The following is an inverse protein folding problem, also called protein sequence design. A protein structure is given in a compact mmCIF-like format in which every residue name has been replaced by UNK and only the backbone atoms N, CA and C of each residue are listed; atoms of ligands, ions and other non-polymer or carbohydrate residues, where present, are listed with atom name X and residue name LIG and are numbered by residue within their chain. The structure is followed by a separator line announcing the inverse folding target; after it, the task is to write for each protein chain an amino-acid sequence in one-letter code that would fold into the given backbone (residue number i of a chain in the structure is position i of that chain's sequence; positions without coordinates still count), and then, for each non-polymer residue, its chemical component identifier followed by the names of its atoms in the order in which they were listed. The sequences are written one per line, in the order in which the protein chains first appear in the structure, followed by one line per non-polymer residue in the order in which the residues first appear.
data_IF_030532233904
#
_entry.id   IF_030532233904
#
_cell.length_a   1.000
_cell.length_b   1.000
_cell.length_c   1.000
_cell.angle_alpha   90.00
_cell.angle_beta   90.00
_cell.angle_gamma   90.00
#
_symmetry.space_group_name_H-M   'P 1'
#
loop_
_entity.id
_entity.type
_entity.pdbx_description
1 polymer ?
#
# COMPACT_ATOMS: atom_id res chain seq x y z
N UNK A 1 -14.80 15.20 7.78
CA UNK A 1 -15.58 13.82 7.58
C UNK A 1 -16.75 14.34 6.22
N UNK A 2 -16.67 13.95 5.19
CA UNK A 2 -17.33 14.36 4.35
C UNK A 2 -19.01 13.92 3.97
N UNK A 3 -19.97 14.25 4.09
CA UNK A 3 -21.28 14.43 4.30
C UNK A 3 -22.14 13.79 3.08
N UNK A 4 -22.95 13.20 3.05
CA UNK A 4 -24.17 12.99 2.29
C UNK A 4 -24.53 14.61 1.45
N UNK A 5 -25.05 14.61 0.40
CA UNK A 5 -25.36 16.31 -0.16
C UNK A 5 -24.24 16.98 -0.15
N UNK A 6 -23.41 16.83 0.44
CA UNK A 6 -22.20 17.48 -0.11
C UNK A 6 -21.91 18.04 -1.29
N UNK A 7 -21.16 19.19 -1.99
CA UNK A 7 -20.24 19.19 -3.44
C UNK A 7 -19.14 17.95 -3.24
N UNK A 8 -19.28 17.15 -4.45
CA UNK A 8 -18.43 16.44 -5.00
C UNK A 8 -16.80 17.43 -4.77
N UNK A 9 -15.86 16.99 -4.03
CA UNK A 9 -14.55 17.09 -4.46
C UNK A 9 -13.76 17.17 -5.16
N UNK A 10 -13.99 16.17 -6.60
CA UNK A 10 -13.79 15.97 -7.26
C UNK A 10 -13.78 16.96 -8.54
N UNK A 11 -14.85 16.99 -9.10
CA UNK A 11 -15.95 17.80 -10.20
C UNK A 11 -16.46 18.67 -9.60
N UNK A 12 -17.04 19.60 -8.45
CA UNK A 12 -17.30 20.10 -7.67
C UNK A 12 -18.98 20.75 -7.99
N UNK A 13 -19.31 19.62 -9.28
CA UNK A 13 -20.72 20.20 -10.24
C UNK A 13 -21.28 19.06 -9.83
N UNK A 14 -21.14 17.81 -9.53
CA UNK A 14 -22.15 16.88 -8.69
C UNK A 14 -22.16 16.87 -6.82
N UNK A 15 -22.99 16.61 -6.37
CA UNK A 15 -23.59 15.64 -5.12
C UNK A 15 -22.90 14.42 -4.60
N UNK A 16 -22.29 14.11 -3.92
CA UNK A 16 -22.26 12.87 -2.79
C UNK A 16 -23.38 12.54 -2.45
N UNK A 17 -23.92 11.24 -2.65
CA UNK A 17 -24.84 10.62 -2.58
C UNK A 17 -24.41 9.21 -1.98
N UNK A 18 -25.25 8.67 -0.91
CA UNK A 18 -25.23 7.41 0.10
C UNK A 18 -25.27 6.32 -1.28
N UNK A 19 -24.17 5.82 -1.68
CA UNK A 19 -24.56 4.05 -2.03
C UNK A 19 -25.09 3.07 -1.29
N UNK A 20 -25.87 1.87 -1.87
CA UNK A 20 -26.21 0.51 -0.82
C UNK A 20 -24.99 0.16 -0.12
N UNK A 21 -24.05 -0.16 -0.22
CA UNK A 21 -22.77 0.13 1.05
C UNK A 21 -22.61 1.12 1.58
N UNK A 22 -23.48 1.96 1.98
CA UNK A 22 -22.90 2.64 2.72
C UNK A 22 -21.72 3.70 2.58
N UNK A 23 -21.09 3.90 1.06
CA UNK A 23 -20.45 4.91 0.89
C UNK A 23 -21.00 6.15 0.16
N UNK A 24 -19.90 7.19 -0.25
CA UNK A 24 -20.15 8.53 -0.68
C UNK A 24 -20.16 8.26 -2.22
N UNK A 25 -20.93 8.20 -2.92
CA UNK A 25 -20.45 8.37 -4.60
C UNK A 25 -21.19 9.43 -5.30
N UNK A 26 -20.45 10.27 -6.37
CA UNK A 26 -20.60 11.19 -7.15
C UNK A 26 -21.36 10.61 -8.44
N UNK A 27 -22.59 10.70 -8.68
CA UNK A 27 -22.99 10.49 -9.78
C UNK A 27 -22.63 10.76 -10.93
N UNK A 28 -21.94 11.93 -11.14
CA UNK A 28 -21.78 12.84 -12.10
C UNK A 28 -20.40 12.86 -12.78
N UNK A 29 -18.96 12.01 -11.93
CA UNK A 29 -18.01 11.71 -12.15
C UNK A 29 -17.71 10.72 -11.88
N UNK A 30 -18.44 9.83 -10.92
CA UNK A 30 -18.14 8.04 -10.28
C UNK A 30 -17.11 8.50 -9.27
N UNK A 31 -16.72 9.45 -8.50
CA UNK A 31 -15.94 9.09 -7.63
C UNK A 31 -16.52 8.77 -6.50
N UNK A 32 -16.05 8.17 -5.65
CA UNK A 32 -16.20 7.01 -4.24
C UNK A 32 -15.23 8.03 -3.46
N UNK A 33 -15.86 8.41 -2.47
CA UNK A 33 -15.14 8.79 -1.09
C UNK A 33 -16.06 8.12 0.24
N UNK A 34 -14.50 6.90 0.41
CA UNK A 34 -14.67 5.80 1.86
C UNK A 34 -14.58 6.46 2.99
N UNK A 35 -15.76 6.51 3.65
CA UNK A 35 -16.18 7.09 4.91
C UNK A 35 -15.15 6.22 5.76
N UNK A 36 -14.98 5.30 5.95
CA UNK A 36 -14.01 4.40 7.09
C UNK A 36 -12.43 4.22 6.38
N UNK A 37 -11.66 4.51 7.51
CA UNK A 37 -10.07 4.67 7.28
C UNK A 37 -9.99 3.08 6.63
N UNK A 38 -8.54 2.44 5.74
CA UNK A 38 -8.26 1.14 5.71
C UNK A 38 -8.06 0.98 6.76
N UNK A 39 -8.01 -0.52 6.50
CA UNK A 39 -7.63 -1.50 7.60
C UNK A 39 -6.10 -0.70 7.59
N UNK A 40 -5.41 -1.31 9.26
CA UNK A 40 -4.54 -1.15 9.46
C UNK A 40 -3.29 -2.21 8.54
N UNK A 41 -2.90 -1.50 7.82
CA UNK A 41 -1.48 -2.78 6.91
C UNK A 41 -0.78 -3.68 8.02
N UNK A 42 -1.23 -5.25 8.48
CA UNK A 42 -0.60 -5.82 9.46
C UNK A 42 0.55 -6.49 8.11
N UNK A 43 2.00 -6.21 8.43
CA UNK A 43 3.19 -7.00 7.50
C UNK A 43 2.77 -8.17 8.48
N UNK A 44 2.17 -9.19 7.79
CA UNK A 44 2.08 -10.71 7.49
C UNK A 44 3.70 -11.33 7.25
N UNK A 45 4.63 -11.45 8.21
CA UNK A 45 6.07 -11.79 7.88
C UNK A 45 6.10 -13.40 6.95
N UNK A 46 5.20 -14.36 6.93
CA UNK A 46 4.47 -15.03 6.67
C UNK A 46 4.01 -15.44 5.33
N UNK A 47 3.37 -14.29 4.99
CA UNK A 47 2.67 -14.43 3.72
C UNK A 47 2.86 -14.63 2.61
N UNK A 48 2.78 -15.13 2.27
CA UNK A 48 3.05 -16.39 0.77
C UNK A 48 3.30 -15.10 -0.25
N UNK A 49 2.98 -13.78 -0.18
CA UNK A 49 2.98 -12.82 -1.28
C UNK A 49 3.36 -11.60 -0.44
N UNK A 50 3.98 -11.66 0.34
CA UNK A 50 5.22 -10.87 1.01
C UNK A 50 6.80 -10.56 0.02
N UNK A 51 7.14 -9.75 -0.58
CA UNK A 51 8.40 -9.80 -1.22
C UNK A 51 9.47 -9.65 -0.71
N UNK A 52 9.41 -9.74 0.95
CA UNK A 52 10.38 -10.26 1.93
C UNK A 52 10.76 -11.79 1.83
N UNK A 53 9.95 -12.91 1.29
CA UNK A 53 9.96 -13.82 1.20
C UNK A 53 10.96 -14.06 0.31
N UNK A 54 11.54 -13.86 -0.17
CA UNK A 54 12.78 -14.38 -1.36
C UNK A 54 14.03 -13.36 -1.56
N UNK A 55 14.39 -13.04 -0.17
CA UNK A 55 15.37 -11.97 0.28
C UNK A 55 17.00 -11.98 -0.96
N UNK A 56 16.77 -13.02 -1.32
CA UNK A 56 18.02 -13.07 -2.18
C UNK A 56 17.42 -13.12 -3.57
N UNK A 57 17.17 -13.17 -4.49
CA UNK A 57 16.72 -12.41 -5.75
C UNK A 57 16.55 -10.67 -5.75
N UNK A 58 15.68 -10.35 -4.42
CA UNK A 58 15.74 -8.86 -4.25
C UNK A 58 17.17 -8.22 -3.72
N UNK A 59 17.63 -8.98 -2.74
CA UNK A 59 19.24 -8.40 -2.74
C UNK A 59 20.17 -8.57 -3.88
N UNK A 60 20.15 -9.66 -5.00
CA UNK A 60 20.87 -9.25 -6.22
C UNK A 60 20.69 -8.00 -6.94
N UNK A 61 19.51 -7.59 -7.19
CA UNK A 61 18.94 -6.22 -7.94
C UNK A 61 19.23 -5.16 -7.26
N UNK A 62 19.68 -5.01 -5.76
CA UNK A 62 19.96 -3.87 -5.05
C UNK A 62 21.42 -3.61 -5.13
N UNK A 63 22.31 -4.93 -5.02
CA UNK A 63 23.57 -4.96 -5.36
C UNK A 63 24.16 -4.36 -5.78
N UNK A 64 23.36 -4.47 -7.11
CA UNK A 64 23.88 -3.81 -8.82
C UNK A 64 23.75 -2.40 -8.77
N UNK A 65 22.94 -1.93 -7.62
CA UNK A 65 22.35 -0.39 -7.62
C UNK A 65 22.90 0.68 -6.45
N UNK A 66 23.37 0.27 -5.77
CA UNK A 66 23.59 0.75 -3.89
C UNK A 66 25.17 0.31 -4.26
N UNK A 67 25.96 1.19 -3.70
CA UNK A 67 27.46 0.80 -2.85
C UNK A 67 26.99 -0.22 -1.52
N UNK A 68 28.23 -0.92 -1.24
CA UNK A 68 28.32 -1.72 -0.70
C UNK A 68 27.63 -1.52 0.95
N UNK A 69 28.10 -0.35 1.22
CA UNK A 69 27.52 -0.48 2.89
C UNK A 69 26.03 0.31 3.06
N UNK A 70 25.22 1.15 1.77
CA UNK A 70 23.97 1.14 1.56
C UNK A 70 23.24 0.03 1.95
N UNK A 71 24.13 -1.23 1.34
CA UNK A 71 23.14 -2.24 0.98
C UNK A 71 22.97 -3.16 2.47
N UNK A 72 24.30 -3.21 2.96
CA UNK A 72 24.83 -4.02 4.22
C UNK A 72 23.50 -3.79 5.49
N UNK A 73 23.42 -1.99 5.50
CA UNK A 73 22.39 -1.02 6.17
C UNK A 73 20.80 -1.46 6.24
N UNK A 74 20.36 -2.17 4.33
CA UNK A 74 19.30 -1.68 3.95
C UNK A 74 19.18 -3.41 4.41
N UNK A 75 19.60 -4.24 4.14
CA UNK A 75 19.65 -5.77 4.48
C UNK A 75 19.71 -6.24 5.59
N UNK A 76 20.11 -5.05 6.85
CA UNK A 76 20.85 -5.67 7.79
C UNK A 76 20.13 -6.92 8.54
N UNK A 77 18.47 -6.47 8.49
CA UNK A 77 17.42 -7.68 8.93
C UNK A 77 16.94 -8.50 8.20
N UNK A 78 18.07 -9.01 7.56
CA UNK A 78 17.58 -10.19 6.53
C UNK A 78 18.67 -10.99 6.52
N UNK A 79 19.75 -10.49 7.17
CA UNK A 79 21.48 -11.24 6.80
C UNK A 79 21.02 -12.35 7.40
N UNK A 80 20.22 -13.14 8.78
CA UNK A 80 20.12 -14.16 8.85
C UNK A 80 18.96 -15.49 7.90
N UNK A 81 18.34 -14.61 7.28
CA UNK A 81 17.62 -15.65 6.22
C UNK A 81 18.55 -15.87 5.14
N UNK A 82 19.28 -14.55 4.82
CA UNK A 82 20.34 -14.67 3.20
C UNK A 82 21.12 -16.29 3.70
N UNK A 83 22.13 -15.98 4.75
CA UNK A 83 23.03 -16.74 5.25
C UNK A 83 22.32 -18.56 5.21
N UNK A 84 21.32 -18.55 5.78
CA UNK A 84 20.22 -19.67 5.92
C UNK A 84 20.41 -20.38 4.27
N UNK A 85 20.33 -19.84 3.25
CA UNK A 85 19.92 -20.03 1.93
C UNK A 85 21.06 -20.12 1.27
N UNK A 86 22.46 -19.92 1.77
CA UNK A 86 23.62 -20.38 1.13
C UNK A 86 24.07 -21.44 0.94
#
# INVERSE_FOLDING_TARGET
MVKAGEPCPRCADGQLLLDGEGELSCVQCGNIVYTETPAEYEPDRRSHTDNRQNPTVFAEEYRRALPKEEFDEAFKDFKDIMEEQS
#
